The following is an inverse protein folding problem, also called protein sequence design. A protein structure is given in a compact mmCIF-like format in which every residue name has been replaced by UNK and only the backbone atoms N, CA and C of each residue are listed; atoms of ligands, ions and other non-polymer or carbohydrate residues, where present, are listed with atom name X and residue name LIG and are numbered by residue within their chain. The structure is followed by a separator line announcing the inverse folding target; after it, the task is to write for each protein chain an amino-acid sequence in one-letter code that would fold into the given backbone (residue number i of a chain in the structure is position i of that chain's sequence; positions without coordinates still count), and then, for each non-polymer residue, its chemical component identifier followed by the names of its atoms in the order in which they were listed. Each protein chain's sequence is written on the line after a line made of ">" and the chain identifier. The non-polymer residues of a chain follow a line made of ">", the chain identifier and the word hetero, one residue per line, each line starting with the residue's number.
data_IF_671746865858
#
_entry.id   IF_671746865858
#
_cell.length_a   1.000
_cell.length_b   1.000
_cell.length_c   1.000
_cell.angle_alpha   90.00
_cell.angle_beta   90.00
_cell.angle_gamma   90.00
#
_symmetry.space_group_name_H-M   'P 1'
#
loop_
_entity.id
_entity.type
_entity.pdbx_description
1 polymer ?
#
# COMPACT_ATOMS: atom_id res chain seq x y z
N UNK A 1 0.76 -13.87 4.30
CA UNK A 1 0.03 -12.69 3.64
C UNK A 1 -0.16 -12.74 2.61
N UNK A 2 0.64 -11.83 2.10
CA UNK A 2 0.84 -11.97 0.73
C UNK A 2 0.00 -13.03 -0.53
N UNK A 3 0.45 -14.34 -0.02
CA UNK A 3 0.05 -15.63 -0.63
C UNK A 3 -1.58 -15.46 -0.50
N UNK A 4 -1.92 -15.12 0.88
CA UNK A 4 -3.34 -15.18 1.20
C UNK A 4 -4.26 -14.11 0.26
N UNK A 5 -3.32 -13.03 -0.25
CA UNK A 5 -4.00 -12.09 -0.77
C UNK A 5 -4.38 -12.22 -1.99
N UNK A 6 -3.40 -13.06 -2.57
CA UNK A 6 -3.69 -13.64 -3.92
C UNK A 6 -4.67 -14.35 -4.28
N UNK A 7 -5.49 -15.28 -2.83
CA UNK A 7 -6.44 -16.24 -2.87
C UNK A 7 -7.44 -15.64 -2.46
N UNK A 8 -7.69 -14.43 -2.95
CA UNK A 8 -9.16 -13.58 -2.29
C UNK A 8 -9.94 -14.36 -3.52
N UNK A 9 -11.26 -14.84 -2.83
CA UNK A 9 -12.23 -14.98 -3.68
C UNK A 9 -13.28 -14.53 -4.71
N UNK A 10 -13.59 -14.59 -5.60
CA UNK A 10 -13.89 -13.78 -6.08
C UNK A 10 -15.69 -13.44 -5.44
N UNK A 11 -16.50 -12.63 -5.85
CA UNK A 11 -18.05 -12.19 -5.13
C UNK A 11 -18.41 -11.58 -5.82
N UNK A 12 -19.96 -11.30 -6.34
CA UNK A 12 -20.80 -10.97 -7.25
C UNK A 12 -20.71 -9.53 -6.89
N UNK A 13 -21.17 -9.06 -5.24
CA UNK A 13 -21.15 -7.90 -4.82
C UNK A 13 -20.05 -6.86 -4.66
N UNK A 14 -18.64 -7.47 -5.10
CA UNK A 14 -17.35 -6.80 -5.38
C UNK A 14 -16.36 -7.58 -6.35
N UNK A 15 -17.11 -7.48 -7.45
CA UNK A 15 -15.89 -8.16 -8.24
C UNK A 15 -14.80 -7.91 -8.50
N UNK A 16 -14.17 -6.62 -8.48
CA UNK A 16 -12.79 -6.29 -8.38
C UNK A 16 -12.15 -6.13 -7.06
N UNK A 17 -12.38 -7.01 -5.82
CA UNK A 17 -11.94 -6.81 -4.43
C UNK A 17 -10.78 -7.95 -5.14
N UNK A 18 -11.00 -9.38 -5.97
CA UNK A 18 -9.84 -10.17 -6.43
C UNK A 18 -9.14 -9.73 -6.94
N UNK A 19 -9.23 -8.74 -7.62
CA UNK A 19 -7.92 -7.61 -8.55
C UNK A 19 -7.39 -7.06 -7.70
N UNK A 20 -7.81 -6.25 -6.66
CA UNK A 20 -7.34 -5.01 -6.16
C UNK A 20 -7.19 -5.86 -4.71
N UNK A 21 -7.42 -6.39 -3.98
CA UNK A 21 -6.65 -6.86 -2.57
C UNK A 21 -5.13 -6.99 -3.15
N UNK A 22 -4.29 -8.12 -4.03
CA UNK A 22 -3.50 -8.67 -3.92
C UNK A 22 -2.64 -7.36 -3.99
N UNK A 23 -2.81 -6.50 -5.07
CA UNK A 23 -1.97 -5.35 -5.56
C UNK A 23 -2.04 -4.58 -4.57
N UNK A 24 -3.07 -4.22 -3.72
CA UNK A 24 -2.96 -2.74 -2.63
C UNK A 24 -2.37 -3.28 -1.51
N UNK A 25 -1.95 -4.97 -0.80
CA UNK A 25 -1.15 -5.32 0.17
C UNK A 25 -0.05 -5.45 -0.56
N UNK A 26 0.58 -5.45 -1.63
CA UNK A 26 1.79 -5.75 -2.45
C UNK A 26 2.77 -4.29 -2.74
N UNK A 27 1.53 -3.33 -2.89
CA UNK A 27 2.00 -1.91 -3.00
C UNK A 27 2.11 -1.31 -0.58
N UNK A 28 1.76 -2.01 -0.29
CA UNK A 28 1.75 -1.39 1.34
C UNK A 28 2.76 -2.33 1.59
N UNK A 29 2.96 -3.58 1.30
CA UNK A 29 4.45 -4.21 1.93
C UNK A 29 6.13 -3.62 1.24
N UNK A 30 5.59 -2.94 -0.06
CA UNK A 30 7.02 -3.14 -0.81
C UNK A 30 7.25 -1.68 -0.85
N UNK A 31 6.41 -0.63 -0.64
CA UNK A 31 6.26 1.12 -0.83
C UNK A 31 6.40 1.19 0.79
N UNK A 32 5.95 0.85 1.77
CA UNK A 32 5.67 1.59 2.97
C UNK A 32 4.84 2.48 3.28
N UNK A 33 3.58 2.37 1.87
CA UNK A 33 3.10 3.89 2.22
C UNK A 33 1.99 3.79 3.45
N UNK A 34 1.46 4.83 3.74
CA UNK A 34 0.25 5.45 4.64
C UNK A 34 -1.07 4.45 3.79
N UNK A 35 -2.16 3.88 4.66
CA UNK A 35 -3.49 3.04 4.07
C UNK A 35 -4.30 4.32 3.93
N UNK A 36 -4.11 5.71 4.16
CA UNK A 36 -4.75 6.59 3.27
C UNK A 36 -4.31 6.96 2.06
N UNK A 37 -2.55 7.07 1.85
CA UNK A 37 -1.94 7.62 0.54
C UNK A 37 -2.69 6.54 -0.57
N UNK A 38 -3.07 4.87 -0.19
CA UNK A 38 -2.77 4.24 -0.83
C UNK A 38 -4.06 4.23 -1.57
N UNK A 39 -5.02 4.47 -0.56
CA UNK A 39 -6.40 4.57 -0.88
C UNK A 39 -7.15 5.99 -1.92
N UNK A 40 -6.12 7.23 -1.78
CA UNK A 40 -6.27 8.25 -2.86
C UNK A 40 -5.41 8.17 -3.63
N UNK A 41 -4.91 7.30 -4.32
CA UNK A 41 -3.63 6.99 -5.33
C UNK A 41 -4.83 7.10 -6.19
N UNK A 42 -4.31 8.11 -7.65
CA UNK A 42 -4.93 8.28 -8.70
C UNK A 42 -4.15 7.43 -9.98
N UNK A 43 -4.76 7.05 -10.88
CA UNK A 43 -4.46 6.54 -12.30
C UNK A 43 -2.95 7.13 -12.23
N UNK A 44 -3.28 9.05 -12.76
CA UNK A 44 -1.98 10.18 -13.02
C UNK A 44 -1.01 10.04 -11.80
N UNK A 45 -1.26 9.65 -10.81
CA UNK A 45 -0.06 9.08 -9.56
C UNK A 45 0.57 8.03 -10.18
N UNK A 46 0.79 7.16 -10.89
CA UNK A 46 1.54 6.25 -10.89
C UNK A 46 2.14 6.21 -12.44
N UNK A 47 3.69 6.47 -12.18
CA UNK A 47 4.44 6.37 -13.51
C UNK A 47 5.31 4.88 -13.83
N UNK A 48 4.42 3.56 -14.53
CA UNK A 48 5.09 2.46 -15.02
C UNK A 48 6.18 2.75 -15.48
N UNK A 49 6.54 3.80 -16.57
CA UNK A 49 8.18 3.69 -17.17
C UNK A 49 9.23 3.93 -16.05
N UNK A 50 8.73 4.67 -14.63
CA UNK A 50 9.79 4.85 -14.23
C UNK A 50 10.14 4.19 -12.44
N UNK A 51 8.68 3.52 -12.95
CA UNK A 51 8.57 2.64 -11.74
C UNK A 51 8.25 3.52 -10.58
N UNK A 52 7.84 4.76 -10.22
CA UNK A 52 7.17 5.77 -9.46
C UNK A 52 5.97 6.09 -9.35
N UNK A 53 5.70 6.03 -7.54
CA UNK A 53 4.04 6.91 -7.26
C UNK A 53 4.83 8.16 -7.14
N UNK A 54 3.60 9.40 -7.39
CA UNK A 54 3.85 10.13 -7.04
C UNK A 54 2.79 10.86 -5.74
N UNK A 55 3.30 10.69 -4.44
CA UNK A 55 2.16 10.83 -3.09
C UNK A 55 2.13 12.11 -3.02
N UNK A 56 0.88 13.10 -3.08
CA UNK A 56 0.68 14.51 -2.77
C UNK A 56 0.41 14.28 -1.25
N UNK A 57 0.85 15.04 -0.52
CA UNK A 57 0.37 15.60 0.71
C UNK A 57 -0.07 16.78 1.04
N UNK A 58 -1.23 16.71 1.35
CA UNK A 58 -2.06 17.60 1.09
C UNK A 58 -2.01 18.77 2.85
N UNK A 59 -1.41 18.01 3.11
CA UNK A 59 -0.86 18.64 4.92
C UNK A 59 -0.29 19.38 4.91
N UNK A 60 1.08 18.90 4.30
CA UNK A 60 1.98 20.15 4.17
C UNK A 60 2.57 20.32 2.99
N UNK A 61 1.68 20.16 2.27
CA UNK A 61 2.50 20.69 0.41
C UNK A 61 3.45 19.88 -0.41
N UNK A 62 3.92 19.20 0.38
CA UNK A 62 5.01 18.11 0.17
C UNK A 62 5.14 16.81 -0.57
N UNK A 63 5.14 16.99 -1.80
CA UNK A 63 5.20 15.48 -2.58
C UNK A 63 6.10 15.28 -2.68
N UNK A 64 6.17 14.24 -2.54
CA UNK A 64 7.02 13.17 -2.55
C UNK A 64 7.06 11.55 -3.64
N UNK A 65 8.25 11.35 -4.18
CA UNK A 65 7.99 10.14 -5.25
C UNK A 65 8.80 8.83 -4.44
N UNK A 66 7.89 7.79 -5.00
CA UNK A 66 7.47 6.63 -4.10
C UNK A 66 8.05 5.84 -5.25
N UNK A 67 9.32 4.80 -5.25
CA UNK A 67 9.90 4.46 -6.33
C UNK A 67 9.40 2.90 -5.94
N UNK A 68 9.00 2.03 -6.63
CA UNK A 68 7.85 0.58 -6.55
C UNK A 68 9.03 -0.46 -7.40
N UNK A 69 8.91 -1.64 -6.73
CA UNK A 69 9.89 -3.04 -7.69
C UNK A 69 8.79 -3.08 -9.38
N UNK A 70 10.02 -3.83 -9.84
CA UNK A 70 9.50 -4.64 -10.98
C UNK A 70 8.23 -5.61 -10.72
N UNK A 71 8.01 -6.10 -9.94
CA UNK A 71 7.45 -7.13 -9.15
C UNK A 71 6.06 -6.29 -8.94
N UNK A 72 6.31 -5.22 -8.01
CA UNK A 72 5.10 -4.17 -7.78
C UNK A 72 4.23 -3.68 -9.44
N UNK A 73 5.10 -3.22 -10.32
CA UNK A 73 4.67 -2.99 -11.66
C UNK A 73 4.20 -3.76 -12.40
N UNK A 74 4.61 -5.09 -12.27
CA UNK A 74 3.55 -6.23 -13.20
C UNK A 74 2.65 -6.09 -12.88
N UNK A 75 2.75 -6.58 -11.34
CA UNK A 75 1.01 -6.60 -10.57
C UNK A 75 -0.02 -5.82 -10.91
N UNK A 76 0.75 -3.91 -10.94
CA UNK A 76 0.02 -2.55 -11.54
C UNK A 76 -0.56 -3.24 -12.82
N UNK A 77 0.07 -3.64 -13.73
CA UNK A 77 0.01 -3.34 -15.28
C UNK A 77 -0.88 -4.75 -15.43
N UNK A 78 -1.20 -6.06 -14.79
CA UNK A 78 -2.55 -6.98 -14.67
C UNK A 78 -3.17 -6.36 -14.18
N UNK A 79 -3.40 -5.84 -13.33
CA UNK A 79 -4.25 -5.30 -12.83
C UNK A 79 -5.57 -3.86 -13.76
N UNK A 80 -4.24 -3.51 -14.21
CA UNK A 80 -5.14 -2.49 -15.30
C UNK A 80 -5.73 -3.18 -16.54
N UNK A 81 -5.10 -4.18 -16.49
CA UNK A 81 -5.72 -4.65 -17.35
C UNK A 81 -6.64 -5.53 -17.56
N UNK A 82 -6.82 -5.89 -16.47
CA UNK A 82 -8.36 -6.69 -15.77
C UNK A 82 -9.52 -5.62 -15.42
N UNK A 83 -9.10 -4.14 -15.21
CA UNK A 83 -10.09 -3.46 -14.25
C UNK A 83 -9.71 -2.35 -15.08
N UNK A 84 -9.68 -1.85 -16.82
CA UNK A 84 -9.38 -0.69 -17.11
C UNK A 84 -9.69 0.71 -16.82
N UNK A 85 -8.93 1.59 -16.67
CA UNK A 85 -9.28 3.05 -15.54
C UNK A 85 -10.13 3.73 -17.08
N UNK A 86 -11.18 4.50 -16.00
CA UNK A 86 -11.89 5.40 -17.16
C UNK A 86 -10.91 6.82 -17.21
N UNK A 87 -10.31 7.28 -16.68
CA UNK A 87 -9.45 8.05 -16.84
C UNK A 87 -8.40 8.19 -15.86
N UNK A 88 -7.50 9.39 -16.56
CA UNK A 88 -6.31 9.05 -15.71
C UNK A 88 -6.39 9.80 -14.24
N UNK A 89 -7.37 10.77 -14.65
CA UNK A 89 -8.05 11.31 -12.97
C UNK A 89 -8.71 10.25 -11.91
N UNK A 90 -8.99 9.29 -12.37
CA UNK A 90 -9.52 8.32 -11.63
C UNK A 90 -8.82 7.36 -10.64
N UNK A 91 -9.11 7.32 -9.25
CA UNK A 91 -8.95 6.62 -8.72
C UNK A 91 -8.34 5.13 -9.02
N UNK A 92 -6.84 4.58 -8.83
CA UNK A 92 -6.45 3.36 -9.04
C UNK A 92 -7.21 2.51 -8.31
N UNK A 93 -7.95 2.33 -7.07
CA UNK A 93 -8.45 1.55 -6.38
C UNK A 93 -10.04 1.89 -6.65
N UNK A 94 -10.59 2.37 -7.28
CA UNK A 94 -12.43 2.34 -6.95
C UNK A 94 -12.85 1.69 -6.50
N UNK A 95 -13.80 2.17 -5.72
CA UNK A 95 -14.92 1.34 -4.78
C UNK A 95 -16.33 1.10 -5.79
N UNK A 96 -16.50 0.26 -6.01
CA UNK A 96 -18.17 -0.26 -6.19
C UNK A 96 -19.50 -0.06 -5.39
N UNK A 97 -19.16 0.34 -3.73
CA UNK A 97 -20.17 0.89 -3.13
C UNK A 97 -20.55 1.76 -3.63
N UNK A 98 -21.78 2.27 -3.38
CA UNK A 98 -22.65 3.58 -3.97
C UNK A 98 -22.70 4.42 -2.93
N UNK A 99 -22.21 3.74 -1.51
CA UNK A 99 -22.49 4.51 -0.37
C UNK A 99 -21.22 4.99 -0.06
N UNK A 100 -19.83 4.69 -0.96
CA UNK A 100 -18.37 5.04 -0.51
C UNK A 100 -18.45 6.72 -1.22
N UNK A 101 -17.91 7.20 -0.09
CA UNK A 101 -17.31 8.90 -0.49
C UNK A 101 -16.60 9.24 -1.52
N UNK A 102 -17.09 9.73 -2.73
CA UNK A 102 -16.05 9.93 -3.92
C UNK A 102 -15.64 8.83 -4.58
N UNK A 103 -16.18 7.44 -4.40
CA UNK A 103 -15.52 5.77 -5.12
C UNK A 103 -14.63 5.65 -4.18
N UNK A 104 -14.46 5.58 -3.20
CA UNK A 104 -12.90 5.55 -2.34
C UNK A 104 -13.37 4.51 -1.33
N UNK A 105 -12.48 3.35 -0.83
CA UNK A 105 -12.56 2.76 0.24
C UNK A 105 -12.08 3.49 1.57
N UNK A 106 -13.24 3.07 2.84
CA UNK A 106 -12.82 3.77 3.65
C UNK A 106 -11.71 3.21 4.45
N UNK A 107 -10.80 4.02 5.44
CA UNK A 107 -9.73 2.89 6.12
C UNK A 107 -10.15 1.66 7.12
N UNK A 108 -11.66 1.61 7.32
CA UNK A 108 -12.31 0.88 8.29
C UNK A 108 -12.32 -1.15 7.76
N UNK A 109 -12.45 0.02 5.90
CA UNK A 109 -12.60 -1.27 5.11
C UNK A 109 -11.39 -1.95 4.29
N UNK A 110 -10.76 -1.54 4.57
CA UNK A 110 -8.89 -2.30 4.59
C UNK A 110 -8.53 -2.81 5.63
N UNK A 111 -9.23 -2.05 7.14
CA UNK A 111 -8.56 -2.70 7.96
C UNK A 111 -9.19 -4.30 8.27
N UNK A 112 -10.74 -4.58 7.93
CA UNK A 112 -11.24 -5.14 7.38
C UNK A 112 -10.79 -6.73 7.08
N UNK A 113 -10.37 -6.09 5.27
CA UNK A 113 -9.47 -6.82 4.56
C UNK A 113 -8.42 -7.52 4.99
N UNK A 114 -7.73 -6.76 5.70
CA UNK A 114 -6.17 -6.96 6.63
C UNK A 114 -6.74 -8.17 7.49
N UNK A 115 -7.56 -7.75 8.27
CA UNK A 115 -8.06 -9.21 9.23
C UNK A 115 -8.54 -10.60 8.34
N UNK A 116 -9.18 -10.38 7.70
CA UNK A 116 -9.21 -11.40 6.51
C UNK A 116 -8.37 -12.35 6.33
N UNK A 117 -7.57 -11.42 5.27
CA UNK A 117 -6.17 -11.74 5.14
C UNK A 117 -5.17 -12.84 6.47
N UNK A 118 -4.98 -12.05 7.44
CA UNK A 118 -4.69 -12.33 8.61
C UNK A 118 -5.44 -13.70 8.65
N UNK A 119 -6.59 -14.12 9.22
CA UNK A 119 -6.94 -15.39 9.28
C UNK A 119 -6.73 -16.40 8.29
N UNK A 120 -6.70 -15.94 7.49
CA UNK A 120 -6.80 -16.90 6.19
C UNK A 120 -5.53 -17.49 6.05
N UNK A 121 -3.89 -16.73 6.23
CA UNK A 121 -2.69 -16.33 6.50
C UNK A 121 -2.58 -17.59 7.69
N UNK A 122 -3.64 -17.87 8.81
CA UNK A 122 -3.04 -18.39 10.28
C UNK A 122 -2.33 -17.84 11.21
N UNK A 123 -2.98 -16.40 10.71
CA UNK A 123 -1.80 -15.52 11.64
C UNK A 123 -3.10 -14.98 13.02
N UNK A 124 -2.54 -15.01 14.07
CA UNK A 124 -3.03 -14.83 15.25
C UNK A 124 -3.86 -13.49 15.41
N UNK A 125 -5.07 -13.11 15.67
CA UNK A 125 -5.44 -11.31 15.78
C UNK A 125 -6.28 -11.69 17.31
N UNK A 126 -5.59 -11.31 18.18
CA UNK A 126 -6.09 -11.36 19.47
C UNK A 126 -7.37 -10.01 19.65
N UNK A 127 -7.68 -9.69 19.10
CA UNK A 127 -8.61 -8.51 19.40
C UNK A 127 -8.43 -6.73 19.29
N UNK A 128 -9.31 -6.02 19.42
CA UNK A 128 -8.75 -4.63 19.16
C UNK A 128 -7.80 -4.12 20.34
N UNK A 129 -6.91 -3.56 19.11
CA UNK A 129 -5.75 -2.93 20.35
C UNK A 129 -4.44 -4.22 20.41
N UNK A 130 -4.98 -5.51 19.89
CA UNK A 130 -3.73 -6.64 20.56
C UNK A 130 -3.69 -7.29 19.86
N UNK A 131 -3.57 -6.99 18.32
CA UNK A 131 -3.01 -7.93 17.11
C UNK A 131 -3.04 -7.11 16.21
N UNK A 132 -2.15 -7.15 14.88
CA UNK A 132 -1.37 -6.77 13.34
C UNK A 132 -2.28 -5.83 13.44
N UNK A 133 -1.97 -4.42 12.67
CA UNK A 133 -2.93 -3.22 11.81
C UNK A 133 -2.22 -3.15 10.61
N UNK A 134 -2.58 -2.76 9.42
CA UNK A 134 -2.62 -2.53 8.38
C UNK A 134 -1.46 -1.70 8.17
N UNK A 135 -1.26 -0.29 9.67
CA UNK A 135 -0.22 0.51 9.67
C UNK A 135 1.13 0.03 10.13
N UNK A 136 0.86 -1.35 10.65
CA UNK A 136 2.15 -1.97 11.11
C UNK A 136 3.30 -2.64 9.86
N UNK A 137 2.33 -2.75 8.50
CA UNK A 137 3.06 -3.42 7.29
C UNK A 137 4.37 -2.14 7.03
N UNK A 138 3.92 -1.43 7.16
CA UNK A 138 5.15 -0.34 7.16
C UNK A 138 6.15 0.25 8.03
N UNK A 139 5.67 -0.55 9.41
CA UNK A 139 6.69 -0.36 10.04
C UNK A 139 7.77 -2.05 9.60
N UNK A 140 7.01 -3.15 8.92
CA UNK A 140 7.84 -4.15 8.64
C UNK A 140 8.67 -3.67 7.61
N UNK A 141 7.83 -2.88 6.52
CA UNK A 141 8.56 -2.72 5.37
C UNK A 141 10.00 -1.65 5.97
N UNK A 142 10.19 -0.57 7.01
CA UNK A 142 10.82 0.69 7.38
C UNK A 142 12.40 -0.45 8.08
N UNK A 143 11.68 -1.43 8.86
CA UNK A 143 12.71 -2.75 9.47
C UNK A 143 13.45 -3.30 8.63
N UNK A 144 12.69 -3.68 7.33
CA UNK A 144 13.44 -5.07 6.33
C UNK A 144 14.21 -3.73 5.33
N UNK A 145 13.81 -2.53 5.50
CA UNK A 145 15.17 -1.64 4.18
C UNK A 145 16.32 -1.38 5.82
N UNK A 146 16.19 -1.08 6.74
CA UNK A 146 17.38 -1.05 7.89
C UNK A 146 17.76 -2.46 7.61
N UNK A 147 17.41 -4.10 7.89
CA UNK A 147 18.15 -4.56 7.80
C UNK A 147 18.87 -4.96 6.91
N UNK A 148 18.50 -4.84 5.51
CA UNK A 148 19.23 -4.65 3.82
C UNK A 148 20.18 -4.15 4.31
N UNK A 149 20.22 -2.51 4.38
CA UNK A 149 21.28 -2.08 4.83
C UNK A 149 22.16 -2.49 5.50
N UNK A 150 22.06 -2.69 6.64
CA UNK A 150 22.79 -3.52 7.88
C UNK A 150 23.51 -4.42 7.09
N UNK A 151 22.95 -5.39 6.59
CA UNK A 151 23.57 -6.88 5.55
C UNK A 151 24.51 -6.16 4.47
N UNK A 152 24.35 -5.22 4.10
CA UNK A 152 25.13 -4.57 2.73
C UNK A 152 26.39 -3.31 3.13
N UNK A 153 26.48 -3.25 4.99
CA UNK A 153 27.08 -2.99 5.36
C UNK A 153 27.22 -0.74 5.08
N UNK A 154 26.20 -0.34 4.96
CA UNK A 154 25.80 0.89 4.93
C UNK A 154 25.92 1.43 6.04
N UNK A 155 25.91 2.48 5.87
CA UNK A 155 26.05 3.28 6.98
C UNK A 155 24.79 4.18 7.41
N UNK A 156 23.99 3.56 8.32
CA UNK A 156 23.00 3.87 9.26
C UNK A 156 22.80 5.24 9.59
N UNK A 157 23.74 6.00 9.80
CA UNK A 157 23.25 7.45 10.34
C UNK A 157 23.25 7.94 9.30
N UNK A 158 23.51 7.87 8.42
CA UNK A 158 23.48 8.29 6.63
C UNK A 158 22.02 8.16 5.89
N UNK A 159 21.80 6.95 5.79
CA UNK A 159 20.20 5.63 5.98
C UNK A 159 19.19 6.20 6.54
N UNK A 160 19.52 6.62 7.84
CA UNK A 160 18.09 6.69 8.79
C UNK A 160 17.38 8.02 8.24
N UNK A 161 18.25 9.25 8.01
CA UNK A 161 17.60 10.44 7.29
C UNK A 161 16.71 10.84 5.81
N UNK A 162 17.50 9.19 5.28
CA UNK A 162 16.79 9.13 3.39
C UNK A 162 15.81 8.09 3.80
N UNK A 163 15.62 7.19 4.22
CA UNK A 163 14.28 6.47 5.19
C UNK A 163 13.18 7.33 5.57
N UNK A 164 13.48 8.19 6.89
CA UNK A 164 12.52 8.98 7.79
C UNK A 164 11.77 10.07 5.94
N UNK A 165 12.74 10.47 5.61
CA UNK A 165 12.25 10.91 4.23
C UNK A 165 11.30 10.66 3.25
N UNK A 166 12.03 9.32 2.86
CA UNK A 166 10.90 8.32 2.36
C UNK A 166 9.37 7.97 2.43
N UNK A 167 9.72 7.54 3.88
CA UNK A 167 8.51 7.81 4.46
C UNK A 167 7.53 8.72 4.48
N UNK A 168 8.28 10.07 4.49
CA UNK A 168 7.06 11.34 4.86
C UNK A 168 6.93 11.44 6.53
N UNK A 169 8.35 11.30 7.15
CA UNK A 169 8.19 11.69 8.55
C UNK A 169 8.76 13.24 8.38
N UNK A 170 8.01 13.98 9.42
CA UNK A 170 8.70 15.34 9.29
C UNK A 170 9.94 15.03 10.60
N UNK A 171 10.39 14.61 11.13
CA UNK A 171 11.76 14.26 12.36
C UNK A 171 12.09 12.79 12.52
N UNK A 172 13.24 12.81 12.98
CA UNK A 172 14.02 11.21 13.42
C UNK A 172 12.58 10.95 14.02
N UNK A 173 12.33 11.34 14.96
CA UNK A 173 11.37 10.75 15.88
C UNK A 173 10.34 9.58 16.02
N UNK A 174 9.88 9.46 14.42
CA UNK A 174 9.19 8.93 14.17
C UNK A 174 9.19 7.77 13.00
N UNK A 175 10.24 6.85 13.64
CA UNK A 175 10.82 5.99 12.54
C UNK A 175 11.37 5.01 13.24
#
# INVERSE_FOLDING_TARGET
>A
MLTAADHVPFTEQNPARKYQIPVMFRILFNCGLRTSELLKLRMCDVNLKENVFTILDTKFHKNRLVPFSDTVAESLTQYREMSPPKSTDSLLFPSLNPRSNGGRYGNSWLQAQFRQLLRTAGIPYNGSGKGPRPHDIRHTFAVHCLNNWVLSGEDLTAALPVLSRYLGHNGLTGT
#
